data_IF_086498516852
#
_entry.id   IF_086498516852
#
_cell.length_a   1.000
_cell.length_b   1.000
_cell.length_c   1.000
_cell.angle_alpha   90.00
_cell.angle_beta   90.00
_cell.angle_gamma   90.00
#
_symmetry.space_group_name_H-M   'P 1'
#
loop_
_entity.id
_entity.type
_entity.pdbx_description
1 polymer ?
#
# COMPACT_ATOMS: atom_id res chain seq x y z
N UNK A 1 -10.72 -14.94 -20.28
CA UNK A 1 -10.71 -13.70 -20.68
C UNK A 1 -11.99 -12.26 -19.57
N UNK A 2 -11.36 -11.57 -18.69
CA UNK A 2 -11.79 -11.25 -17.71
C UNK A 2 -12.56 -9.69 -18.49
N UNK A 3 -13.96 -9.37 -18.48
CA UNK A 3 -14.10 -8.04 -19.20
C UNK A 3 -14.46 -7.48 -17.70
N UNK A 4 -13.63 -6.32 -18.08
CA UNK A 4 -13.09 -4.89 -16.98
C UNK A 4 -14.38 -4.40 -17.74
N UNK A 5 -15.62 -3.89 -16.07
CA UNK A 5 -16.52 -3.36 -16.57
C UNK A 5 -16.41 -2.14 -15.96
N UNK A 6 -17.20 -1.18 -16.95
CA UNK A 6 -16.79 -0.03 -16.59
C UNK A 6 -17.98 1.41 -15.58
N UNK A 7 -17.35 1.68 -15.01
CA UNK A 7 -18.11 2.11 -13.80
C UNK A 7 -18.32 3.89 -14.35
N UNK A 8 -19.85 4.20 -14.30
CA UNK A 8 -20.22 5.38 -14.29
C UNK A 8 -19.44 6.57 -13.50
N UNK A 9 -18.27 7.34 -13.97
CA UNK A 9 -17.88 8.03 -12.98
C UNK A 9 -16.56 7.97 -13.08
N UNK A 10 -16.00 6.84 -13.00
CA UNK A 10 -14.53 6.25 -13.11
C UNK A 10 -13.60 7.28 -13.83
N UNK A 11 -12.64 8.12 -12.93
CA UNK A 11 -11.59 8.91 -13.88
C UNK A 11 -10.97 8.25 -13.87
N UNK A 12 -9.60 8.18 -15.05
CA UNK A 12 -8.53 7.66 -14.86
C UNK A 12 -7.48 9.18 -14.19
N UNK A 13 -6.26 8.76 -13.61
CA UNK A 13 -5.50 10.06 -13.33
C UNK A 13 -4.33 9.44 -12.35
N UNK A 14 -3.64 10.50 -12.01
CA UNK A 14 -2.55 10.37 -11.40
C UNK A 14 -3.46 10.83 -9.74
N UNK A 15 -2.58 10.13 -8.95
CA UNK A 15 -3.29 10.79 -7.47
C UNK A 15 -1.83 10.68 -6.70
N UNK A 16 -2.02 11.78 -5.67
CA UNK A 16 -0.92 12.42 -4.45
C UNK A 16 -1.52 11.35 -3.50
N UNK A 17 -0.54 11.05 -3.41
CA UNK A 17 -0.29 10.03 -1.56
C UNK A 17 -0.53 11.17 -0.32
N UNK A 18 -1.36 11.12 0.40
CA UNK A 18 -1.42 11.76 1.29
C UNK A 18 -0.61 10.93 2.98
N UNK A 19 0.74 11.91 3.09
CA UNK A 19 1.51 11.14 4.30
C UNK A 19 0.63 11.17 5.56
N UNK A 20 -0.39 12.33 5.82
CA UNK A 20 -0.67 11.81 7.01
C UNK A 20 -1.79 10.91 7.22
N UNK A 21 -1.67 10.00 6.24
CA UNK A 21 -2.96 8.87 6.30
C UNK A 21 -2.42 7.63 5.47
N UNK A 22 -0.84 7.85 5.07
CA UNK A 22 -0.18 6.88 4.25
C UNK A 22 1.20 6.56 5.09
N UNK A 23 0.89 5.01 5.53
CA UNK A 23 2.32 4.23 5.96
C UNK A 23 3.21 3.31 5.31
N UNK A 24 4.37 3.54 5.07
CA UNK A 24 5.55 2.79 4.88
C UNK A 24 6.01 1.58 5.90
N UNK A 25 5.56 0.74 5.95
CA UNK A 25 5.60 -0.31 6.90
C UNK A 25 6.48 -1.07 6.46
N UNK A 26 7.64 -1.46 7.30
CA UNK A 26 8.36 -2.84 7.29
C UNK A 26 8.42 -3.84 8.28
N UNK A 27 8.99 -5.16 8.08
CA UNK A 27 8.71 -6.17 8.98
C UNK A 27 10.01 -7.08 8.43
N UNK A 28 10.50 -7.80 9.49
CA UNK A 28 11.91 -8.49 9.19
C UNK A 28 11.91 -9.75 10.41
N UNK A 29 12.40 -10.64 9.58
CA UNK A 29 12.30 -11.96 10.62
C UNK A 29 14.15 -12.35 11.12
N UNK A 30 14.26 -12.39 12.32
CA UNK A 30 15.65 -12.91 12.79
C UNK A 30 15.86 -13.96 13.52
N UNK A 31 16.57 -14.79 12.55
CA UNK A 31 17.00 -16.07 13.08
C UNK A 31 15.87 -16.84 13.66
N UNK A 32 14.51 -16.90 13.36
CA UNK A 32 13.74 -17.69 13.34
C UNK A 32 12.41 -17.28 14.53
N UNK A 33 13.16 -16.49 15.59
CA UNK A 33 12.79 -16.28 17.17
C UNK A 33 12.23 -14.83 16.77
N UNK A 34 12.99 -14.11 16.75
CA UNK A 34 12.11 -12.66 16.64
C UNK A 34 12.02 -12.14 15.33
N UNK A 35 11.12 -10.67 15.34
CA UNK A 35 10.21 -10.06 14.50
C UNK A 35 10.20 -8.58 14.58
N UNK A 36 11.08 -7.94 14.09
CA UNK A 36 11.49 -6.32 13.86
C UNK A 36 10.17 -5.83 13.42
N UNK A 37 9.43 -5.29 13.82
CA UNK A 37 8.34 -4.28 12.51
C UNK A 37 9.15 -2.39 12.58
N UNK A 38 8.60 -1.72 11.72
CA UNK A 38 9.11 -0.45 11.71
C UNK A 38 8.35 0.22 10.57
N UNK A 39 8.45 1.41 10.63
CA UNK A 39 8.06 2.25 9.58
C UNK A 39 9.12 3.79 8.87
N UNK A 40 8.44 4.13 7.98
CA UNK A 40 9.60 5.48 7.57
C UNK A 40 8.74 6.75 7.83
N UNK A 41 9.11 7.30 8.46
CA UNK A 41 8.51 8.74 8.79
C UNK A 41 9.18 10.29 8.41
#
# INVERSE_FOLDING_TARGET
MTTTETLPGYVTGTWTIDETHTEVGFSVRHLMISKVRGSFT
#
